data_IF_191061976076
#
_entry.id   IF_191061976076
#
_cell.length_a   1.000
_cell.length_b   1.000
_cell.length_c   1.000
_cell.angle_alpha   90.00
_cell.angle_beta   90.00
_cell.angle_gamma   90.00
#
_symmetry.space_group_name_H-M   'P 1'
#
loop_
_entity.id
_entity.type
_entity.pdbx_description
1 polymer ?
#
# COMPACT_ATOMS: atom_id res chain seq x y z
N UNK A 1 8.27 -15.48 6.45
CA UNK A 1 8.95 -15.06 4.69
C UNK A 1 10.03 -14.24 5.46
N UNK A 2 10.91 -14.44 4.70
CA UNK A 2 12.53 -13.72 4.94
C UNK A 2 12.42 -12.28 4.92
N UNK A 3 11.76 -11.76 3.58
CA UNK A 3 12.52 -10.19 3.31
C UNK A 3 11.08 -9.08 4.08
N UNK A 4 10.30 -9.86 4.74
CA UNK A 4 8.88 -8.90 5.40
C UNK A 4 8.70 -9.62 6.87
N UNK A 5 8.95 -8.47 7.76
CA UNK A 5 9.30 -9.52 8.96
C UNK A 5 8.06 -8.66 10.03
N UNK A 6 7.26 -9.05 10.49
CA UNK A 6 6.12 -8.66 11.12
C UNK A 6 6.77 -8.21 12.28
N UNK A 7 6.24 -7.21 13.38
CA UNK A 7 7.04 -6.16 14.30
C UNK A 7 7.21 -7.45 15.59
N UNK A 8 6.48 -8.65 16.30
CA UNK A 8 6.54 -9.52 17.06
C UNK A 8 7.68 -10.43 16.35
N UNK A 9 7.36 -11.34 15.21
CA UNK A 9 8.56 -11.80 15.13
C UNK A 9 9.97 -10.99 14.76
N UNK A 10 10.29 -9.80 14.41
CA UNK A 10 11.19 -9.20 14.29
C UNK A 10 11.65 -8.84 15.97
N UNK A 11 10.90 -8.71 16.48
CA UNK A 11 11.14 -8.82 18.04
C UNK A 11 11.65 -10.26 18.79
N UNK A 12 11.43 -11.30 18.69
CA UNK A 12 11.92 -12.36 18.94
C UNK A 12 13.36 -12.62 18.45
N UNK A 13 13.67 -12.18 17.23
CA UNK A 13 14.50 -12.70 16.57
C UNK A 13 15.71 -11.56 16.84
N UNK A 14 15.10 -10.51 17.47
CA UNK A 14 15.95 -9.33 17.92
C UNK A 14 17.17 -8.25 16.91
N UNK A 15 16.40 -8.78 15.76
CA UNK A 15 17.07 -7.83 14.47
C UNK A 15 17.38 -6.52 14.41
N UNK A 16 18.79 -6.60 13.84
CA UNK A 16 19.39 -4.74 14.12
C UNK A 16 18.59 -4.07 13.38
N UNK A 17 18.20 -2.33 14.22
CA UNK A 17 17.19 -2.11 13.66
C UNK A 17 17.83 -0.97 12.41
N UNK A 18 18.83 -1.21 11.92
CA UNK A 18 19.55 -0.72 11.24
C UNK A 18 19.62 -1.24 9.84
N UNK A 19 18.93 -2.18 9.85
CA UNK A 19 18.88 -3.61 8.52
C UNK A 19 17.14 -3.47 8.40
N UNK A 20 16.64 -2.80 9.52
CA UNK A 20 14.83 -2.45 9.39
C UNK A 20 14.11 -1.28 8.60
N UNK A 21 13.63 -1.76 7.50
CA UNK A 21 12.71 -0.40 6.74
C UNK A 21 11.21 -0.79 7.21
N UNK A 22 11.09 -0.03 7.89
CA UNK A 22 8.99 0.02 7.91
C UNK A 22 8.63 0.21 6.97
N UNK A 23 7.45 -0.66 6.65
CA UNK A 23 6.72 -0.76 5.67
C UNK A 23 5.21 -0.99 6.09
N UNK A 24 4.52 -0.30 4.92
CA UNK A 24 3.18 -0.27 4.68
C UNK A 24 2.58 -1.44 4.03
N UNK A 25 2.45 -2.68 4.20
CA UNK A 25 2.08 -3.73 3.57
C UNK A 25 0.18 -3.86 3.25
N UNK A 26 -0.23 -3.36 3.93
CA UNK A 26 -1.78 -3.40 3.31
C UNK A 26 -2.22 -2.32 4.01
N UNK A 27 -3.34 -1.96 3.38
CA UNK A 27 -4.35 -0.89 3.94
C UNK A 27 -4.84 -1.14 4.92
N UNK A 28 -5.02 -2.30 5.74
CA UNK A 28 -5.15 -2.84 6.90
C UNK A 28 -4.32 -2.62 7.96
N UNK A 29 -2.92 -2.15 7.88
CA UNK A 29 -2.28 -2.19 8.75
C UNK A 29 -2.68 -0.61 9.56
N UNK A 30 -3.03 -0.01 8.95
CA UNK A 30 -3.27 0.86 9.68
C UNK A 30 -4.70 1.92 9.30
N UNK A 31 -4.89 2.54 10.52
CA UNK A 31 -6.86 2.62 10.44
C UNK A 31 -6.81 4.60 10.22
N UNK A 32 -6.09 4.95 9.84
CA UNK A 32 -5.70 6.61 9.59
C UNK A 32 -5.32 7.11 7.68
N UNK A 33 -5.76 7.75 7.15
CA UNK A 33 -4.93 8.08 5.74
C UNK A 33 -3.54 8.94 6.52
N UNK A 34 -3.15 8.71 6.97
CA UNK A 34 -1.31 9.22 7.52
C UNK A 34 -0.78 8.49 7.47
N UNK A 35 0.53 8.52 7.18
CA UNK A 35 1.75 7.45 8.04
C UNK A 35 2.15 8.83 8.44
N UNK A 36 2.11 9.48 9.95
CA UNK A 36 3.12 10.07 10.52
C UNK A 36 4.54 9.32 10.84
N UNK A 37 5.81 10.56 11.17
CA UNK A 37 6.43 9.45 11.77
C UNK A 37 6.64 8.52 13.19
N UNK A 38 5.41 8.77 13.94
CA UNK A 38 5.41 8.13 15.29
C UNK A 38 4.31 7.25 14.93
N UNK A 39 3.83 7.17 13.45
CA UNK A 39 3.06 6.09 13.53
C UNK A 39 3.59 4.53 13.58
N UNK A 40 2.99 3.63 14.00
CA UNK A 40 3.50 2.53 14.82
C UNK A 40 3.70 1.64 13.79
N UNK A 41 4.91 1.11 13.75
CA UNK A 41 4.98 0.24 12.79
C UNK A 41 5.07 -1.09 12.56
N UNK A 42 3.75 -1.48 11.90
CA UNK A 42 3.66 -3.40 11.41
C UNK A 42 4.32 -4.36 11.29
N UNK A 43 5.17 -3.97 9.93
CA UNK A 43 5.95 -4.83 9.07
C UNK A 43 6.96 -3.86 8.78
N UNK A 44 8.16 -4.75 8.94
CA UNK A 44 9.60 -4.15 8.68
C UNK A 44 9.97 -4.71 7.50
N UNK A 45 10.71 -4.31 6.47
CA UNK A 45 11.35 -4.92 5.26
C UNK A 45 13.23 -5.42 5.98
N UNK A 46 13.54 -6.42 5.83
CA UNK A 46 14.70 -6.57 5.85
C UNK A 46 15.48 -5.86 4.50
N UNK A 47 16.41 -4.89 5.16
CA UNK A 47 17.23 -4.34 3.92
C UNK A 47 18.44 -4.37 4.85
N UNK A 48 19.24 -5.62 4.02
CA UNK A 48 20.71 -5.65 4.75
C UNK A 48 21.79 -6.24 3.46
N UNK A 49 22.51 -5.07 3.31
CA UNK A 49 23.50 -5.01 2.13
C UNK A 49 24.81 -5.77 2.30
N UNK A 50 25.33 -6.31 3.45
CA UNK A 50 26.70 -6.78 4.11
C UNK A 50 26.64 -8.39 3.43
N UNK A 51 28.08 -8.34 3.36
CA UNK A 51 28.50 -9.82 3.27
C UNK A 51 28.17 -10.23 4.89
N UNK A 52 28.04 -11.57 4.84
CA UNK A 52 27.82 -12.94 5.93
C UNK A 52 29.48 -12.75 6.73
N UNK A 53 30.51 -12.29 6.66
CA UNK A 53 31.51 -12.32 6.98
C UNK A 53 31.41 -10.58 8.00
N UNK A 54 30.83 -9.93 7.53
CA UNK A 54 30.54 -8.45 8.18
C UNK A 54 29.22 -8.59 9.27
N UNK A 55 28.65 -9.68 8.97
CA UNK A 55 27.58 -9.82 9.92
C UNK A 55 27.39 -10.63 11.38
N UNK A 56 29.09 -11.38 11.44
CA UNK A 56 29.58 -12.43 12.33
C UNK A 56 29.12 -11.26 14.20
N UNK A 57 28.34 -12.32 14.35
CA UNK A 57 27.97 -12.20 15.73
C UNK A 57 26.25 -11.23 15.73
N UNK A 58 25.58 -10.97 14.35
CA UNK A 58 24.68 -10.22 14.43
C UNK A 58 23.53 -11.31 14.49
N UNK A 59 22.39 -10.92 15.25
CA UNK A 59 21.48 -11.57 15.12
C UNK A 59 20.56 -11.72 13.88
N UNK A 60 20.71 -10.52 12.33
CA UNK A 60 20.72 -10.31 11.23
C UNK A 60 21.44 -11.67 10.65
N UNK A 61 22.67 -11.98 10.91
CA UNK A 61 23.41 -12.86 10.53
C UNK A 61 22.56 -14.36 11.00
N UNK A 62 22.21 -15.14 12.25
CA UNK A 62 21.44 -16.08 12.48
C UNK A 62 19.96 -16.08 11.39
N UNK A 63 19.57 -15.09 11.75
CA UNK A 63 18.58 -15.37 10.63
C UNK A 63 18.48 -15.09 9.19
N UNK A 64 19.08 -14.75 8.92
CA UNK A 64 19.81 -15.32 7.18
C UNK A 64 19.96 -16.86 7.04
N UNK A 65 20.72 -16.64 7.78
CA UNK A 65 21.17 -18.50 8.19
C UNK A 65 19.97 -19.38 8.41
N UNK A 66 18.98 -19.37 9.59
CA UNK A 66 17.95 -20.06 9.58
C UNK A 66 16.83 -20.01 8.02
N UNK A 67 16.85 -19.17 6.96
CA UNK A 67 16.16 -19.28 5.88
C UNK A 67 16.71 -19.82 5.33
N UNK A 68 18.30 -19.99 5.02
CA UNK A 68 18.82 -20.77 4.20
C UNK A 68 19.00 -22.36 4.63
N UNK A 69 18.42 -22.75 6.04
CA UNK A 69 18.38 -23.79 6.28
C UNK A 69 16.43 -24.36 5.62
N UNK A 70 15.95 -23.67 6.03
CA UNK A 70 14.22 -23.68 5.94
C UNK A 70 13.92 -24.67 4.87
N UNK A 71 13.48 -26.04 4.68
CA UNK A 71 12.72 -26.49 3.73
C UNK A 71 11.39 -25.73 3.59
N UNK A 72 10.89 -25.31 2.21
CA UNK A 72 10.05 -25.11 1.60
C UNK A 72 9.28 -25.58 0.35
N UNK A 73 7.92 -25.62 0.65
CA UNK A 73 6.98 -26.20 -0.19
C UNK A 73 6.40 -25.12 -1.11
N UNK A 74 7.29 -24.39 -2.14
CA UNK A 74 6.44 -23.22 -2.70
C UNK A 74 5.49 -23.74 -3.79
N UNK A 75 4.16 -23.20 -4.19
CA UNK A 75 3.18 -23.76 -5.30
C UNK A 75 3.85 -23.70 -6.31
N UNK A 76 3.20 -24.90 -7.39
CA UNK A 76 3.68 -25.28 -8.60
C UNK A 76 5.12 -25.75 -8.71
N UNK A 77 5.81 -25.63 -7.42
CA UNK A 77 7.03 -26.66 -7.42
C UNK A 77 6.57 -28.31 -7.41
N UNK A 78 7.15 -29.02 -8.01
CA UNK A 78 7.15 -30.67 -7.59
C UNK A 78 7.86 -30.90 -6.45
N UNK A 79 8.75 -30.32 -5.57
CA UNK A 79 9.84 -30.78 -5.12
C UNK A 79 9.68 -29.95 -4.00
N UNK A 80 10.10 -29.72 -2.99
CA UNK A 80 10.35 -28.73 -1.61
C UNK A 80 11.96 -28.15 -2.34
N UNK A 81 12.20 -27.26 -1.54
CA UNK A 81 13.20 -26.44 -1.96
C UNK A 81 14.06 -25.76 -0.52
N UNK A 82 15.22 -26.30 -0.54
CA UNK A 82 15.83 -25.70 1.04
C UNK A 82 16.48 -24.66 0.40
N UNK A 83 16.42 -23.41 1.51
CA UNK A 83 16.79 -22.02 1.67
C UNK A 83 15.73 -21.62 0.92
N UNK A 84 15.77 -20.15 1.38
CA UNK A 84 14.98 -18.96 0.68
C UNK A 84 15.77 -18.68 -0.86
N UNK A 85 17.45 -18.54 -0.70
CA UNK A 85 18.09 -18.24 -1.71
C UNK A 85 17.87 -19.32 -3.12
N UNK A 86 17.34 -20.41 -2.73
CA UNK A 86 17.47 -21.51 -4.20
C UNK A 86 15.64 -21.27 -4.48
N UNK A 87 15.13 -20.68 -4.08
CA UNK A 87 13.65 -20.59 -4.75
C UNK A 87 14.01 -19.77 -6.22
N UNK A 88 13.32 -20.62 -7.23
CA UNK A 88 13.84 -19.91 -8.60
C UNK A 88 13.74 -18.31 -8.50
N UNK A 89 12.50 -18.15 -8.20
CA UNK A 89 12.18 -16.49 -8.02
C UNK A 89 13.92 -15.59 -7.47
N UNK A 90 14.38 -16.01 -6.38
CA UNK A 90 15.25 -14.91 -6.04
C UNK A 90 16.55 -15.90 -6.42
N UNK A 91 16.60 -16.84 -6.98
CA UNK A 91 17.96 -17.18 -7.98
C UNK A 91 17.87 -16.10 -9.63
N UNK A 92 16.65 -15.90 -9.91
CA UNK A 92 16.57 -15.34 -11.18
C UNK A 92 16.95 -13.88 -10.95
N UNK A 93 16.79 -13.47 -9.43
CA UNK A 93 17.14 -12.07 -9.55
C UNK A 93 18.35 -11.31 -9.53
N UNK A 94 19.52 -12.50 -9.54
CA UNK A 94 20.97 -12.74 -9.59
C UNK A 94 21.74 -11.17 -8.51
N UNK A 95 20.92 -11.41 -7.31
CA UNK A 95 21.48 -10.36 -5.74
C UNK A 95 22.60 -10.95 -5.44
N UNK A 96 23.48 -10.26 -5.26
CA UNK A 96 24.86 -10.47 -4.26
C UNK A 96 24.91 -9.45 -3.14
N UNK A 97 24.97 -9.85 -2.27
CA UNK A 97 24.27 -11.07 -1.55
C UNK A 97 23.06 -11.59 -1.87
N UNK A 98 22.52 -12.72 -1.82
CA UNK A 98 21.43 -13.26 -2.45
C UNK A 98 19.97 -12.41 -1.94
N UNK A 99 20.21 -11.95 -0.02
CA UNK A 99 18.98 -11.32 0.61
C UNK A 99 19.12 -9.48 0.58
N UNK A 100 19.99 -8.89 -0.49
CA UNK A 100 20.21 -7.63 -0.70
C UNK A 100 19.44 -7.27 -1.34
N UNK A 101 18.26 -6.47 -0.68
CA UNK A 101 17.59 -5.39 -1.41
C UNK A 101 17.84 -3.83 -1.71
N UNK A 102 18.78 -3.15 -0.90
CA UNK A 102 18.96 -1.65 -0.52
C UNK A 102 18.94 -1.25 -2.04
N UNK A 103 19.65 -2.17 -3.19
CA UNK A 103 19.55 -1.60 -4.21
C UNK A 103 18.56 -1.49 -5.29
N UNK A 104 17.58 -1.90 -5.40
CA UNK A 104 15.99 -1.94 -5.55
C UNK A 104 15.08 -1.24 -4.67
N UNK A 105 15.31 -0.94 -3.60
CA UNK A 105 14.34 -0.04 -2.68
C UNK A 105 15.47 1.10 -3.23
N UNK A 106 16.44 1.73 -2.98
CA UNK A 106 16.87 2.68 -3.52
C UNK A 106 16.66 3.41 -4.72
N UNK A 107 16.84 2.44 -6.12
CA UNK A 107 16.22 2.44 -7.13
C UNK A 107 14.54 3.21 -7.15
N UNK A 108 13.68 2.45 -6.22
CA UNK A 108 12.24 2.53 -6.31
C UNK A 108 12.05 3.95 -5.48
N UNK A 109 12.97 4.26 -4.15
CA UNK A 109 12.73 5.36 -3.69
C UNK A 109 10.94 5.18 -2.72
N UNK A 110 10.81 6.05 -2.17
CA UNK A 110 9.33 5.91 -1.70
C UNK A 110 8.29 6.86 -1.95
N UNK A 111 7.31 6.56 -2.42
CA UNK A 111 6.25 7.21 -2.62
C UNK A 111 5.87 8.16 -1.54
N UNK A 112 4.91 9.27 -1.65
CA UNK A 112 4.53 10.22 -0.76
C UNK A 112 2.90 9.84 -1.10
N UNK A 113 2.03 9.13 -1.44
CA UNK A 113 1.33 9.10 -1.80
C UNK A 113 0.72 7.32 -2.05
N UNK A 114 -0.05 6.83 -1.18
CA UNK A 114 -0.61 5.60 -1.71
C UNK A 114 -1.36 5.21 -1.82
N UNK A 115 -1.99 4.48 -3.20
CA UNK A 115 -3.31 4.40 -3.39
C UNK A 115 -3.69 2.39 -2.89
N UNK A 116 -4.92 2.79 -2.21
CA UNK A 116 -5.03 0.97 -2.57
C UNK A 116 -5.30 0.59 -3.46
N UNK A 117 -4.45 -0.88 -3.94
CA UNK A 117 -4.75 -1.33 -5.10
C UNK A 117 -6.35 -2.67 -5.26
N UNK A 118 -6.53 -2.58 -4.17
CA UNK A 118 -7.89 -3.05 -3.75
C UNK A 118 -8.57 -2.58 -2.88
N UNK A 119 -9.66 -2.13 -3.54
CA UNK A 119 -10.99 -1.23 -2.87
C UNK A 119 -12.10 -2.48 -2.58
N UNK A 120 -12.19 -2.08 -1.03
CA UNK A 120 -13.49 -3.40 -0.67
C UNK A 120 -14.26 -2.37 -0.43
N UNK A 121 -14.92 -2.30 1.05
CA UNK A 121 -15.55 -1.63 1.34
C UNK A 121 -15.15 -0.18 1.87
N UNK A 122 -13.74 -0.12 2.29
CA UNK A 122 -13.44 1.16 2.55
C UNK A 122 -12.44 1.78 1.61
N UNK A 123 -12.67 2.80 0.97
CA UNK A 123 -11.47 3.61 -0.13
C UNK A 123 -10.69 4.31 1.02
N UNK A 124 -8.93 4.66 0.50
CA UNK A 124 -8.86 5.39 1.63
C UNK A 124 -7.38 5.69 0.87
N UNK A 125 -6.97 6.83 0.31
CA UNK A 125 -5.63 7.11 0.01
C UNK A 125 -4.80 7.95 1.16
N UNK A 126 -3.48 7.18 1.32
CA UNK A 126 -2.98 7.21 2.64
C UNK A 126 -1.61 8.22 1.73
N UNK A 127 -1.53 9.41 3.01
CA UNK A 127 -0.19 10.53 3.17
C UNK A 127 1.00 9.50 3.75
N UNK A 128 1.67 8.90 2.80
CA UNK A 128 2.96 8.33 3.48
C UNK A 128 4.41 9.41 3.91
N UNK A 129 3.73 10.56 4.64
CA UNK A 129 4.85 11.51 5.28
C UNK A 129 5.81 10.62 5.82
N UNK A 130 5.74 9.56 6.68
CA UNK A 130 7.43 8.75 7.18
C UNK A 130 8.01 7.95 6.09
N UNK A 131 7.61 7.90 5.08
CA UNK A 131 8.81 7.74 3.76
C UNK A 131 8.78 6.02 3.76
N UNK A 132 7.68 5.69 4.30
CA UNK A 132 7.88 4.12 4.67
C UNK A 132 8.28 3.00 3.03
N UNK A 133 8.40 2.12 3.14
CA UNK A 133 8.57 1.18 1.84
C UNK A 133 7.17 0.21 1.50
N UNK A 134 6.46 1.04 0.59
CA UNK A 134 5.07 0.48 0.59
C UNK A 134 5.19 -1.17 -0.51
N UNK A 135 4.43 -1.71 -0.07
CA UNK A 135 3.60 -3.23 -0.42
C UNK A 135 3.07 -3.23 -1.75
N UNK A 136 3.18 -4.22 -2.08
CA UNK A 136 2.44 -4.94 -3.39
C UNK A 136 0.82 -4.42 -2.99
N UNK A 137 -0.30 -4.34 -2.25
CA UNK A 137 -1.16 -3.87 -2.13
C UNK A 137 -1.49 -1.85 -1.86
N UNK A 138 -0.44 -1.51 -2.49
CA UNK A 138 -0.37 -0.10 -2.68
C UNK A 138 0.00 -0.14 -4.03
N UNK A 139 -0.30 0.72 -5.13
CA UNK A 139 -0.01 1.73 -6.01
C UNK A 139 0.87 3.11 -5.76
N UNK A 140 1.69 3.15 -5.88
CA UNK A 140 2.76 4.45 -5.69
C UNK A 140 2.26 5.73 -6.17
N UNK A 141 2.33 6.72 -6.02
CA UNK A 141 1.37 7.66 -6.81
C UNK A 141 2.96 8.37 -6.55
N UNK A 142 3.59 9.13 -7.49
CA UNK A 142 4.79 10.22 -7.20
C UNK A 142 4.79 11.01 -8.26
N UNK A 143 3.49 12.39 -7.26
CA UNK A 143 3.81 13.48 -7.77
C UNK A 143 4.59 14.45 -8.47
N UNK A 144 4.39 14.92 -9.65
CA UNK A 144 5.60 15.88 -9.95
C UNK A 144 5.38 16.67 -8.52
N UNK A 145 7.27 17.39 -8.92
CA UNK A 145 7.64 18.17 -7.32
C UNK A 145 7.17 19.59 -7.63
N UNK A 146 6.00 20.40 -8.45
CA UNK A 146 5.27 21.37 -8.57
C UNK A 146 4.52 20.95 -7.91
N UNK A 147 3.07 19.89 -7.98
CA UNK A 147 1.98 19.65 -7.22
C UNK A 147 1.81 19.54 -5.89
N UNK A 148 1.05 20.51 -5.77
CA UNK A 148 1.02 20.96 -4.39
C UNK A 148 0.43 19.63 -3.36
N UNK A 149 0.84 19.09 -2.59
CA UNK A 149 0.46 17.74 -2.03
C UNK A 149 -0.93 17.38 -1.62
N UNK A 150 -1.04 18.53 -0.60
CA UNK A 150 -2.09 18.49 0.29
C UNK A 150 -3.50 18.59 -0.60
N UNK A 151 -3.01 19.56 -1.47
CA UNK A 151 -4.94 19.69 -2.37
C UNK A 151 -4.94 18.21 -3.27
N UNK A 152 -3.79 17.76 -3.92
CA UNK A 152 -3.36 16.62 -4.78
C UNK A 152 -4.59 15.58 -3.57
N UNK A 153 -3.74 15.23 -2.36
CA UNK A 153 -4.56 14.42 -1.51
C UNK A 153 -6.30 14.31 -0.94
N UNK A 154 -6.14 15.83 -0.90
CA UNK A 154 -7.92 16.46 -0.72
C UNK A 154 -8.55 15.54 -2.08
N UNK A 155 -8.70 15.63 -3.41
CA UNK A 155 -9.19 15.43 -4.39
C UNK A 155 -9.07 13.86 -4.30
N UNK A 156 -8.10 13.25 -4.47
CA UNK A 156 -7.78 11.67 -4.29
C UNK A 156 -8.69 10.82 -3.35
N UNK A 157 -9.15 11.55 -2.13
CA UNK A 157 -9.51 10.80 -1.00
C UNK A 157 -10.87 11.47 -1.27
N UNK A 158 -11.68 12.34 -1.98
CA UNK A 158 -12.91 12.40 -2.14
C UNK A 158 -13.67 11.29 -2.95
N UNK A 159 -14.99 11.50 -2.56
CA UNK A 159 -15.84 10.26 -2.99
C UNK A 159 -15.79 10.25 -4.30
N UNK A 160 -16.15 11.47 -5.50
CA UNK A 160 -15.82 11.12 -6.41
C UNK A 160 -14.98 10.73 -7.44
N UNK A 161 -13.53 10.68 -6.70
CA UNK A 161 -12.04 10.13 -7.12
C UNK A 161 -12.38 8.88 -6.64
N UNK A 162 -13.32 8.07 -5.47
CA UNK A 162 -13.52 6.81 -5.50
C UNK A 162 -13.85 6.51 -6.15
N UNK A 163 -15.69 7.14 -6.71
CA UNK A 163 -16.81 6.61 -7.87
C UNK A 163 -15.57 6.14 -9.05
N UNK A 164 -14.83 7.28 -9.23
CA UNK A 164 -13.69 6.84 -11.03
C UNK A 164 -13.23 5.92 -11.16
N UNK A 165 -12.48 5.80 -9.80
CA UNK A 165 -11.06 4.57 -9.75
C UNK A 165 -12.05 3.25 -9.72
N UNK A 166 -13.91 3.37 -8.54
CA UNK A 166 -14.10 2.28 -9.05
C UNK A 166 -14.88 1.76 -10.53
N UNK A 167 -15.08 2.76 -10.88
CA UNK A 167 -15.33 2.24 -12.38
C UNK A 167 -14.38 1.89 -13.70
N UNK A 168 -12.94 2.42 -13.49
CA UNK A 168 -11.83 1.85 -13.88
C UNK A 168 -11.59 0.82 -13.61
N UNK A 169 -11.70 0.20 -12.40
CA UNK A 169 -11.40 -1.23 -11.82
C UNK A 169 -11.20 -2.35 -12.40
N UNK A 170 -11.23 -3.48 -12.56
CA UNK A 170 -11.72 -4.82 -12.91
C UNK A 170 -12.20 -5.51 -11.82
N UNK A 171 -13.34 -5.68 -11.39
CA UNK A 171 -13.89 -6.30 -10.83
C UNK A 171 -13.30 -7.75 -10.53
N UNK A 172 -13.05 -8.41 -9.71
CA UNK A 172 -13.42 -9.92 -9.17
C UNK A 172 -14.31 -10.69 -8.20
N UNK A 173 -14.44 -11.74 -8.73
CA UNK A 173 -15.82 -12.69 -7.89
C UNK A 173 -15.57 -11.91 -6.28
N UNK A 174 -16.74 -11.84 -5.50
CA UNK A 174 -16.68 -11.12 -4.45
C UNK A 174 -16.54 -9.57 -4.09
N UNK A 175 -16.79 -8.96 -5.16
CA UNK A 175 -17.18 -7.30 -5.07
C UNK A 175 -16.00 -6.56 -5.23
N UNK A 176 -14.84 -7.47 -5.51
CA UNK A 176 -13.71 -6.75 -4.91
C UNK A 176 -13.15 -5.77 -6.49
N UNK A 177 -12.82 -4.35 -5.91
CA UNK A 177 -12.42 -3.73 -7.10
C UNK A 177 -11.17 -3.75 -7.26
N UNK A 178 -10.16 -4.12 -8.09
CA UNK A 178 -8.56 -4.11 -8.12
C UNK A 178 -8.24 -3.74 -9.24
N UNK A 179 -7.68 -2.32 -9.06
CA UNK A 179 -6.99 -1.22 -9.73
C UNK A 179 -5.61 -1.64 -10.10
N UNK A 180 -4.87 -1.41 -11.47
CA UNK A 180 -3.86 -1.45 -11.87
C UNK A 180 -3.27 0.14 -12.22
N UNK A 181 -1.50 -0.18 -12.21
CA UNK A 181 -1.14 1.42 -12.61
C UNK A 181 -1.67 1.74 -13.51
N UNK A 182 -2.25 0.92 -15.52
CA UNK A 182 -3.00 1.37 -15.92
C UNK A 182 -4.10 2.28 -15.97
N UNK A 183 -4.85 1.52 -14.93
CA UNK A 183 -6.49 1.98 -14.97
C UNK A 183 -6.31 2.99 -14.19
N UNK A 184 -5.69 3.11 -13.42
CA UNK A 184 -5.93 4.56 -12.52
C UNK A 184 -4.85 5.94 -13.52
N UNK A 185 -3.84 5.35 -14.04
CA UNK A 185 -2.97 6.60 -15.04
C UNK A 185 -4.27 6.59 -16.27
N UNK A 186 -5.89 6.40 -16.14
CA UNK A 186 -6.73 6.42 -17.47
C UNK A 186 -7.79 7.74 -16.33
N UNK A 187 -7.70 7.63 -15.09
CA UNK A 187 -8.34 8.16 -14.34
C UNK A 187 -8.16 9.75 -14.27
N UNK A 188 -8.93 10.23 -14.69
CA UNK A 188 -9.04 12.07 -15.05
C UNK A 188 -9.19 12.48 -13.73
N UNK A 189 -8.35 12.95 -13.38
CA UNK A 189 -7.63 14.07 -11.67
C UNK A 189 -8.08 15.27 -12.11
N UNK A 190 -8.59 16.16 -11.58
CA UNK A 190 -8.30 17.74 -11.02
C UNK A 190 -6.71 18.63 -10.98
N UNK A 191 -5.98 18.83 -12.48
CA UNK A 191 -4.72 19.69 -11.80
C UNK A 191 -4.88 20.75 -11.39
N UNK A 192 -4.63 20.20 -9.62
CA UNK A 192 -4.51 21.14 -8.31
C UNK A 192 -3.75 22.40 -8.79
N UNK A 193 -2.60 22.27 -9.91
CA UNK A 193 -1.22 23.49 -10.09
C UNK A 193 -2.47 24.70 -10.85
N UNK A 194 -3.95 24.13 -11.34
CA UNK A 194 -4.34 25.62 -12.04
C UNK A 194 -5.57 25.95 -11.08
N UNK A 195 -5.26 25.68 -10.15
CA UNK A 195 -6.67 26.30 -9.12
C UNK A 195 -5.95 27.83 -8.48
N UNK A 196 -6.51 28.73 -8.25
CA UNK A 196 -6.48 29.59 -7.40
C UNK A 196 -5.86 29.24 -6.30
N UNK A 197 -4.96 30.05 -5.81
CA UNK A 197 -4.48 29.72 -4.31
C UNK A 197 -5.58 29.43 -3.05
N UNK A 198 -6.55 30.25 -3.42
CA UNK A 198 -8.17 30.45 -2.58
C UNK A 198 -8.26 28.88 -2.03
N UNK A 199 -8.89 28.61 -3.61
CA UNK A 199 -9.07 26.95 -3.96
C UNK A 199 -8.34 25.96 -3.12
N UNK A 200 -6.56 26.29 -3.41
CA UNK A 200 -5.81 25.09 -2.68
C UNK A 200 -5.69 25.18 -1.36
N UNK A 201 -6.11 26.89 -0.96
CA UNK A 201 -6.27 26.51 0.70
C UNK A 201 -7.24 25.58 1.42
N UNK A 202 -8.74 26.22 0.20
CA UNK A 202 -9.80 25.42 1.11
C UNK A 202 -10.06 23.80 0.88
N UNK A 203 -9.33 23.73 -0.03
CA UNK A 203 -9.14 21.94 -0.55
C UNK A 203 -8.06 21.36 0.91
N UNK A 204 -6.75 22.36 1.03
CA UNK A 204 -6.14 22.16 1.91
C UNK A 204 -6.65 21.98 3.57
N UNK A 205 -7.70 23.04 3.66
CA UNK A 205 -8.08 22.60 5.15
C UNK A 205 -8.86 21.77 5.30
N UNK A 206 -9.64 21.77 4.20
CA UNK A 206 -10.93 20.10 3.93
C UNK A 206 -10.28 18.90 4.83
N UNK A 207 -8.80 18.76 3.60
CA UNK A 207 -8.33 17.53 3.98
C UNK A 207 -7.53 17.54 5.29
N UNK A 208 -7.13 18.73 6.04
CA UNK A 208 -6.86 18.41 7.41
C UNK A 208 -8.02 18.55 8.27
N UNK A 209 -9.25 18.71 8.32
CA UNK A 209 -10.20 18.69 8.98
C UNK A 209 -10.74 17.21 8.80
N UNK A 210 -10.72 16.04 7.60
CA UNK A 210 -10.64 14.91 7.10
C UNK A 210 -9.44 14.27 7.71
N UNK A 211 -8.29 14.57 7.87
CA UNK A 211 -7.35 13.65 8.92
C UNK A 211 -7.40 14.23 10.35
N UNK A 212 -8.08 15.14 10.74
CA UNK A 212 -8.39 15.33 12.08
C UNK A 212 -9.60 14.00 12.66
N UNK A 213 -10.28 13.94 11.82
CA UNK A 213 -11.59 12.52 12.04
C UNK A 213 -10.88 11.48 11.91
N UNK A 214 -9.80 11.35 11.35
CA UNK A 214 -9.26 9.90 11.35
C UNK A 214 -9.42 9.23 9.92
N UNK A 215 -9.57 10.22 8.98
CA UNK A 215 -10.26 9.76 8.08
C UNK A 215 -12.29 9.07 8.07
N UNK A 216 -12.82 9.46 8.86
CA UNK A 216 -14.10 8.92 9.24
C UNK A 216 -15.01 9.68 8.68
N UNK A 217 -14.91 11.29 8.99
CA UNK A 217 -15.70 12.25 8.07
C UNK A 217 -15.36 12.86 6.64
N UNK A 218 -15.81 12.32 5.60
CA UNK A 218 -15.70 12.75 4.47
C UNK A 218 -16.43 13.83 3.59
N UNK A 219 -17.62 13.78 4.34
CA UNK A 219 -18.56 14.53 3.74
C UNK A 219 -18.39 16.30 3.65
N UNK A 220 -17.50 16.79 4.46
CA UNK A 220 -16.72 18.38 4.21
C UNK A 220 -16.03 18.14 3.38
N UNK A 221 -14.98 17.18 3.06
CA UNK A 221 -14.40 17.41 2.08
C UNK A 221 -14.92 17.38 0.84
N UNK A 222 -15.97 15.87 0.39
CA UNK A 222 -16.69 15.95 -0.85
C UNK A 222 -17.36 17.51 -1.39
N UNK A 223 -18.27 18.05 -0.20
CA UNK A 223 -18.27 19.40 -0.50
C UNK A 223 -17.51 20.09 -1.19
N UNK A 224 -15.80 20.19 -0.32
CA UNK A 224 -14.89 21.22 -1.12
C UNK A 224 -14.78 20.93 -2.37
N UNK A 225 -14.50 19.86 -2.88
CA UNK A 225 -14.04 19.05 -3.44
C UNK A 225 -15.00 19.18 -4.91
N UNK A 226 -16.23 18.64 -4.70
CA UNK A 226 -17.51 19.20 -5.67
C UNK A 226 -17.69 20.51 -6.18
N UNK A 227 -17.83 21.57 -5.24
CA UNK A 227 -17.47 22.65 -5.43
C UNK A 227 -16.48 23.13 -6.40
N UNK A 228 -15.20 22.66 -5.80
CA UNK A 228 -13.93 22.96 -6.73
C UNK A 228 -13.85 22.59 -8.41
N UNK A 229 -14.81 21.32 -8.41
CA UNK A 229 -15.16 20.71 -9.67
C UNK A 229 -16.73 21.09 -10.55
N UNK A 230 -17.04 22.57 -9.78
CA UNK A 230 -18.25 23.32 -10.24
C UNK A 230 -19.50 22.14 -10.45
N UNK A 231 -19.57 21.24 -9.43
CA UNK A 231 -20.76 20.07 -9.83
C UNK A 231 -21.54 20.70 -8.69
N UNK A 232 -23.10 20.65 -8.99
CA UNK A 232 -23.99 20.97 -7.74
C UNK A 232 -24.11 19.85 -6.62
N UNK A 233 -24.37 20.91 -5.51
CA UNK A 233 -24.65 20.40 -4.36
C UNK A 233 -25.77 19.11 -4.11
N UNK A 234 -26.23 18.83 -4.61
CA UNK A 234 -27.67 17.64 -5.35
C UNK A 234 -26.62 16.66 -5.98
N UNK A 235 -25.06 16.67 -6.42
CA UNK A 235 -24.53 15.70 -6.61
C UNK A 235 -24.13 14.77 -5.59
N UNK A 236 -24.13 15.80 -4.63
CA UNK A 236 -23.25 14.65 -3.20
C UNK A 236 -24.43 14.07 -2.94
N UNK A 237 -25.30 13.33 -2.53
CA UNK A 237 -26.28 12.91 -2.15
C UNK A 237 -26.66 11.56 -3.16
N UNK A 238 -26.54 12.03 -4.81
CA UNK A 238 -26.53 11.17 -5.84
C UNK A 238 -24.89 10.02 -5.71
N UNK A 239 -24.18 10.62 -5.29
CA UNK A 239 -22.73 10.15 -5.03
C UNK A 239 -22.73 9.28 -4.25
N UNK A 240 -23.12 9.83 -3.14
CA UNK A 240 -22.77 8.96 -1.94
C UNK A 240 -24.24 7.62 -1.84
N UNK A 241 -25.61 7.80 -2.38
CA UNK A 241 -26.07 6.52 -2.52
C UNK A 241 -25.81 5.90 -3.97
N UNK A 242 -24.85 6.25 -5.19
CA UNK A 242 -24.08 5.32 -5.78
C UNK A 242 -22.85 4.41 -4.87
N UNK A 243 -22.13 5.38 -4.21
CA UNK A 243 -21.19 4.68 -3.39
C UNK A 243 -21.35 3.57 -2.80
N UNK A 244 -22.89 3.80 -2.14
CA UNK A 244 -23.21 2.93 -0.89
C UNK A 244 -23.85 1.76 -1.17
N UNK A 245 -24.35 1.47 -3.28
CA UNK A 245 -24.92 0.29 -3.74
C UNK A 245 -23.82 -0.31 -4.41
N UNK A 246 -22.60 0.43 -4.08
CA UNK A 246 -21.23 -0.67 -4.78
C UNK A 246 -20.80 -1.08 -3.56
N UNK A 247 -20.77 -0.89 -2.05
CA UNK A 247 -20.70 -1.30 -1.33
C UNK A 247 -21.36 -2.63 -0.93
N UNK A 248 -22.69 -2.35 -1.08
CA UNK A 248 -23.43 -3.45 -0.72
C UNK A 248 -23.27 -4.39 -1.65
N UNK A 249 -22.98 -4.42 -3.22
CA UNK A 249 -22.48 -5.38 -3.83
C UNK A 249 -21.07 -5.91 -3.47
N UNK A 250 -20.34 -5.37 -3.09
CA UNK A 250 -19.45 -6.10 -2.15
C UNK A 250 -19.76 -7.12 -1.13
N UNK A 251 -20.78 -6.93 -0.50
CA UNK A 251 -21.32 -7.17 0.92
C UNK A 251 -22.28 -8.30 0.35
N UNK A 252 -22.87 -8.19 -0.60
CA UNK A 252 -23.86 -9.61 -1.32
C UNK A 252 -22.93 -10.49 -1.88
N UNK A 253 -21.50 -10.77 -1.98
CA UNK A 253 -20.99 -11.49 -2.79
C UNK A 253 -19.94 -12.36 -1.97
N UNK A 254 -20.03 -11.82 -0.37
CA UNK A 254 -19.26 -12.30 0.65
C UNK A 254 -20.02 -13.31 1.53
N UNK A 255 -21.22 -13.60 0.80
CA UNK A 255 -21.25 -15.13 1.17
C UNK A 255 -20.01 -15.89 1.27
N UNK A 256 -19.54 -16.27 2.91
CA UNK A 256 -18.16 -17.38 2.60
C UNK A 256 -18.04 -18.54 1.77
N UNK A 257 -17.64 -18.53 0.72
CA UNK A 257 -16.55 -19.32 0.36
C UNK A 257 -15.73 -19.52 1.26
N UNK A 258 -15.79 -20.88 1.84
CA UNK A 258 -14.81 -21.33 2.46
C UNK A 258 -13.45 -21.25 2.02
N UNK A 259 -12.70 -20.31 2.37
CA UNK A 259 -11.50 -19.91 1.94
C UNK A 259 -10.23 -20.56 2.76
N UNK A 260 -10.01 -22.05 2.29
CA UNK A 260 -9.15 -22.91 2.43
C UNK A 260 -8.06 -21.59 3.22
N UNK A 261 -7.69 -21.74 4.54
CA UNK A 261 -6.97 -20.79 5.33
C UNK A 261 -5.46 -21.05 4.69
N UNK A 262 -5.04 -22.44 3.61
CA UNK A 262 -3.73 -21.94 2.67
C UNK A 262 -3.68 -21.31 1.94
N UNK A 263 -4.96 -20.54 1.24
CA UNK A 263 -5.29 -19.70 0.22
C UNK A 263 -4.39 -18.27 0.09
N UNK A 264 -4.59 -17.66 1.52
CA UNK A 264 -4.29 -16.90 2.13
C UNK A 264 -2.67 -16.46 1.95
N UNK A 265 -1.81 -17.13 1.04
CA UNK A 265 -0.52 -16.94 1.00
C UNK A 265 -0.03 -16.55 -0.51
N UNK A 266 -0.78 -16.65 -1.28
CA UNK A 266 -0.19 -17.06 -2.86
C UNK A 266 0.14 -15.11 -3.39
N UNK A 267 -0.12 -14.42 -2.44
CA UNK A 267 0.90 -12.98 -2.63
C UNK A 267 2.16 -12.56 -2.17
N UNK A 268 2.27 -13.56 -1.29
CA UNK A 268 3.87 -13.76 -0.69
C UNK A 268 4.25 -14.06 -1.24
N UNK A 269 4.00 -14.83 -2.35
CA UNK A 269 4.94 -15.27 -3.70
C UNK A 269 5.40 -14.33 -4.22
N UNK A 270 4.82 -13.40 -4.63
CA UNK A 270 4.97 -12.44 -5.63
C UNK A 270 6.03 -11.07 -5.36
N UNK A 271 6.29 -11.01 -4.03
CA UNK A 271 6.99 -10.37 -3.07
C UNK A 271 8.48 -10.50 -3.11
N UNK A 272 8.92 -11.79 -3.72
CA UNK A 272 9.90 -12.14 -4.01
C UNK A 272 10.35 -11.22 -5.75
N UNK A 273 9.52 -10.73 -5.99
CA UNK A 273 9.74 -10.02 -7.45
C UNK A 273 10.21 -8.98 -7.41
N UNK A 274 9.98 -8.12 -6.15
CA UNK A 274 11.23 -6.87 -5.61
C UNK A 274 12.38 -7.42 -5.73
#
# INVERSE_FOLDING_TARGET
>A
MFYIVPREPQQRWGLEQRWLLPMALSPKDFDEPLLAPDTAVRHYVVACHREKAQLRGTQTLNYIEHWERQVLNPRGLARPVIGVHNLPRVRKTRRDPWYNLVDDLTRRGTAPVLLPRRIYQRYRVVWNQAGWVAGENFIEVLPQPQVPLEPLLAVLNAGVSEMALRVSAHVYGGGVYNLSPGSVGEVPVVDVRQLSAERQDQLTSAYRGFLQSKGKDRGALDTVVLDVLGLPPTFAASLESALGRMQHLSDAVLEPIAVDPNEGNTWLEELCLL
#
